data_IF_281069111913
#
_entry.id   IF_281069111913
#
_cell.length_a   1.000
_cell.length_b   1.000
_cell.length_c   1.000
_cell.angle_alpha   90.00
_cell.angle_beta   90.00
_cell.angle_gamma   90.00
#
_symmetry.space_group_name_H-M   'P 1'
#
loop_
_entity.id
_entity.type
_entity.pdbx_description
1 polymer ?
#
# COMPACT_ATOMS: atom_id res chain seq x y z
N UNK A 1 6.46 -6.79 15.13
CA UNK A 1 5.85 -7.30 16.16
C UNK A 1 5.93 -8.39 16.38
N UNK A 2 6.39 -9.19 16.90
CA UNK A 2 6.56 -10.37 17.55
C UNK A 2 6.57 -10.01 19.01
N UNK A 3 5.11 -9.75 20.16
CA UNK A 3 5.52 -9.84 21.31
C UNK A 3 4.83 -11.23 21.44
N UNK A 4 5.48 -12.11 21.71
CA UNK A 4 4.91 -13.33 22.06
C UNK A 4 3.82 -12.79 23.47
N UNK A 5 2.98 -13.66 22.71
CA UNK A 5 1.57 -13.87 23.74
C UNK A 5 1.85 -14.43 25.05
N UNK A 6 1.38 -14.46 26.33
CA UNK A 6 1.85 -15.14 27.22
C UNK A 6 0.76 -16.62 26.81
N UNK A 7 0.84 -17.37 27.26
CA UNK A 7 -0.03 -18.55 27.51
C UNK A 7 -1.34 -18.63 27.30
N UNK A 8 -1.47 -18.14 28.29
CA UNK A 8 -2.72 -17.45 29.40
C UNK A 8 -3.55 -17.05 28.39
N UNK A 9 -2.84 -15.29 27.68
CA UNK A 9 -3.50 -14.51 26.97
C UNK A 9 -4.02 -15.52 25.36
N UNK A 10 -3.38 -16.48 25.10
CA UNK A 10 -3.31 -16.99 23.45
C UNK A 10 -4.44 -17.74 23.32
N UNK A 11 -4.42 -18.57 24.47
CA UNK A 11 -5.93 -19.12 25.46
C UNK A 11 -7.02 -18.30 25.19
N UNK A 12 -7.37 -17.23 26.01
CA UNK A 12 -8.36 -16.15 25.85
C UNK A 12 -8.59 -16.15 25.07
N UNK A 13 -7.58 -15.50 23.86
CA UNK A 13 -7.92 -15.25 22.85
C UNK A 13 -8.68 -16.18 21.51
N UNK A 14 -8.16 -17.43 21.57
CA UNK A 14 -8.51 -18.65 21.02
C UNK A 14 -10.20 -19.20 21.33
N UNK A 15 -10.13 -18.77 22.54
CA UNK A 15 -11.73 -18.95 22.55
C UNK A 15 -12.58 -17.68 22.24
N UNK A 16 -12.30 -16.33 22.50
CA UNK A 16 -12.62 -15.50 21.81
C UNK A 16 -13.06 -15.20 20.79
N UNK A 17 -12.30 -15.13 19.74
CA UNK A 17 -11.99 -15.46 18.22
C UNK A 17 -12.97 -16.59 18.17
N UNK A 18 -13.19 -18.04 18.39
CA UNK A 18 -14.17 -19.07 17.93
C UNK A 18 -13.01 -19.85 17.42
N UNK A 19 -11.69 -19.73 17.51
CA UNK A 19 -10.88 -20.85 16.76
C UNK A 19 -10.72 -21.86 17.58
N UNK A 20 -11.30 -21.74 18.38
CA UNK A 20 -11.58 -23.46 19.43
C UNK A 20 -12.59 -24.07 18.84
N UNK A 21 -14.04 -23.01 18.77
CA UNK A 21 -14.98 -23.73 18.29
C UNK A 21 -14.98 -24.62 17.05
N UNK A 22 -14.14 -23.77 16.00
CA UNK A 22 -13.60 -24.17 14.91
C UNK A 22 -12.89 -25.74 15.08
N UNK A 23 -11.67 -25.78 15.60
CA UNK A 23 -11.15 -26.81 15.84
C UNK A 23 -12.21 -27.78 16.17
N UNK A 24 -13.09 -27.57 17.56
CA UNK A 24 -14.02 -28.77 18.12
C UNK A 24 -14.84 -29.29 16.72
N UNK A 25 -15.46 -28.33 15.97
CA UNK A 25 -16.28 -29.10 14.76
C UNK A 25 -15.33 -29.44 13.50
N UNK A 26 -14.12 -29.78 13.70
CA UNK A 26 -13.49 -29.93 12.30
C UNK A 26 -12.29 -31.26 12.11
N UNK A 27 -12.47 -31.17 13.11
CA UNK A 27 -10.97 -31.78 14.24
C UNK A 27 -11.16 -32.78 15.36
N UNK A 28 -11.31 -34.04 15.56
CA UNK A 28 -10.61 -34.81 17.09
C UNK A 28 -9.22 -34.32 17.75
N UNK A 29 -9.25 -33.81 19.04
CA UNK A 29 -8.05 -33.71 19.54
C UNK A 29 -7.24 -34.64 19.40
N UNK A 30 -7.08 -35.54 19.00
CA UNK A 30 -5.92 -36.58 18.55
C UNK A 30 -5.93 -35.99 17.69
N UNK A 31 -6.24 -35.56 16.40
CA UNK A 31 -5.55 -34.83 15.21
C UNK A 31 -5.24 -33.45 15.26
N UNK A 32 -5.97 -32.52 16.29
CA UNK A 32 -5.15 -31.51 17.23
C UNK A 32 -3.86 -31.69 17.73
N UNK A 33 -3.98 -32.55 18.83
CA UNK A 33 -2.77 -32.46 18.90
C UNK A 33 -1.44 -33.15 18.09
N UNK A 34 -1.45 -33.64 17.44
CA UNK A 34 -0.79 -34.52 16.61
C UNK A 34 0.28 -33.31 15.89
N UNK A 35 -0.61 -32.45 15.47
CA UNK A 35 0.05 -30.98 15.02
C UNK A 35 0.51 -30.22 15.96
N UNK A 36 0.06 -30.01 16.75
CA UNK A 36 0.55 -28.91 17.89
C UNK A 36 2.09 -29.71 18.87
N UNK A 37 2.00 -31.14 18.36
CA UNK A 37 3.09 -31.60 19.45
C UNK A 37 2.85 -32.18 20.52
N UNK A 38 1.60 -31.89 20.81
CA UNK A 38 0.88 -32.34 22.37
C UNK A 38 -0.49 -32.79 22.97
N UNK A 39 -0.46 -33.72 23.50
CA UNK A 39 -1.40 -34.27 24.05
C UNK A 39 -2.73 -33.01 24.51
N UNK A 40 -3.84 -32.73 24.21
CA UNK A 40 -4.80 -32.45 25.05
C UNK A 40 -5.87 -33.28 25.49
N UNK A 41 -6.59 -32.71 26.61
CA UNK A 41 -7.95 -33.42 26.94
C UNK A 41 -9.30 -31.94 26.60
N UNK A 42 -9.14 -31.37 25.99
CA UNK A 42 -10.41 -30.28 26.18
C UNK A 42 -9.50 -29.36 25.07
N UNK A 43 -10.55 -29.10 24.17
CA UNK A 43 -10.16 -27.75 23.45
C UNK A 43 -10.32 -26.01 23.83
N UNK A 44 -10.31 -25.84 25.05
CA UNK A 44 -10.39 -24.74 25.81
C UNK A 44 -8.35 -24.79 26.44
N UNK A 45 -7.87 -26.26 26.12
CA UNK A 45 -6.25 -25.48 26.41
C UNK A 45 -6.04 -25.59 25.39
N UNK A 46 -6.13 -25.35 24.20
CA UNK A 46 -5.83 -24.95 22.58
C UNK A 46 -5.06 -23.66 22.36
N UNK A 47 -4.56 -22.93 22.62
CA UNK A 47 -3.73 -21.59 22.09
C UNK A 47 -3.52 -20.88 20.52
N UNK A 48 -3.77 -19.68 20.77
CA UNK A 48 -3.71 -19.46 18.96
C UNK A 48 -1.97 -19.65 19.15
N UNK A 49 -1.53 -20.22 17.58
CA UNK A 49 -0.51 -20.52 17.57
C UNK A 49 0.76 -19.67 16.91
N UNK A 50 1.90 -19.63 17.02
CA UNK A 50 2.67 -18.81 16.48
C UNK A 50 2.95 -19.27 14.90
N UNK A 51 3.04 -17.55 14.12
CA UNK A 51 2.61 -17.68 13.02
C UNK A 51 3.58 -18.51 12.24
N UNK A 52 4.99 -18.68 12.53
CA UNK A 52 5.50 -20.01 11.29
C UNK A 52 5.73 -21.00 11.87
N UNK A 53 5.19 -21.73 12.94
CA UNK A 53 5.18 -23.13 13.65
C UNK A 53 4.36 -24.20 12.64
N UNK A 54 4.38 -25.55 12.62
CA UNK A 54 3.23 -26.16 12.09
C UNK A 54 2.06 -26.28 12.37
N UNK A 55 1.66 -25.75 13.45
CA UNK A 55 0.50 -25.70 13.98
C UNK A 55 -0.50 -24.35 13.70
N UNK A 56 0.39 -23.40 13.29
CA UNK A 56 -0.28 -21.99 12.51
C UNK A 56 -0.95 -22.91 11.05
N UNK A 57 -1.04 -23.71 10.56
CA UNK A 57 -1.62 -24.43 9.56
C UNK A 57 -3.23 -24.37 9.96
N UNK A 58 -3.39 -25.22 11.21
CA UNK A 58 -4.92 -25.08 11.54
C UNK A 58 -5.48 -23.72 11.88
N UNK A 59 -4.74 -22.59 12.54
CA UNK A 59 -5.28 -21.33 12.56
C UNK A 59 -5.44 -20.52 11.28
N UNK A 60 -4.58 -20.69 10.20
CA UNK A 60 -4.76 -20.22 8.78
C UNK A 60 -5.81 -20.54 8.16
N UNK A 61 -6.52 -22.21 8.41
CA UNK A 61 -7.44 -22.58 7.88
C UNK A 61 -8.58 -22.15 8.47
N UNK A 62 -9.12 -22.24 9.82
CA UNK A 62 -9.85 -21.31 10.57
C UNK A 62 -10.02 -19.97 9.81
N UNK A 63 -9.02 -18.96 9.64
CA UNK A 63 -8.75 -17.73 9.33
C UNK A 63 -9.62 -17.51 8.00
N UNK A 64 -9.46 -18.80 7.13
CA UNK A 64 -9.85 -18.70 5.92
C UNK A 64 -11.79 -18.83 5.81
N UNK A 65 -12.33 -19.66 6.45
CA UNK A 65 -13.02 -20.15 6.62
C UNK A 65 -13.89 -19.09 7.30
N UNK A 66 -13.77 -17.77 8.47
CA UNK A 66 -13.70 -16.65 9.18
C UNK A 66 -13.94 -15.72 7.83
N UNK A 67 -12.93 -15.79 6.95
CA UNK A 67 -12.84 -14.69 6.32
C UNK A 67 -14.01 -14.81 4.70
N UNK A 68 -14.27 -16.35 4.93
CA UNK A 68 -15.52 -16.66 3.76
C UNK A 68 -16.36 -16.30 4.41
N UNK A 69 -17.06 -16.66 5.56
CA UNK A 69 -18.04 -16.81 6.02
C UNK A 69 -18.55 -14.87 6.11
N UNK A 70 -17.71 -14.59 6.54
CA UNK A 70 -17.50 -12.68 7.00
C UNK A 70 -17.88 -12.00 5.41
N UNK A 71 -17.55 -12.85 4.29
CA UNK A 71 -17.88 -11.75 3.01
C UNK A 71 -19.02 -12.54 2.38
N UNK A 72 -19.59 -14.07 2.72
CA UNK A 72 -20.78 -14.07 2.42
C UNK A 72 -21.85 -13.64 3.07
N UNK A 73 -21.76 -13.44 4.05
CA UNK A 73 -22.65 -12.56 5.09
C UNK A 73 -22.55 -11.24 4.73
N UNK A 74 -21.85 -10.62 3.94
CA UNK A 74 -21.56 -9.35 3.69
C UNK A 74 -22.18 -9.29 3.01
N UNK A 75 -22.10 -10.05 1.69
CA UNK A 75 -22.70 -9.69 0.34
C UNK A 75 -24.42 -10.40 0.25
N UNK A 76 -24.40 -10.54 1.52
CA UNK A 76 -26.11 -10.50 1.52
C UNK A 76 -26.73 -9.12 1.96
N UNK A 77 -25.71 -8.01 2.35
CA UNK A 77 -26.13 -6.46 2.43
C UNK A 77 -25.30 -5.83 1.08
N UNK A 78 -24.30 -6.49 0.29
CA UNK A 78 -23.63 -5.78 -0.30
C UNK A 78 -23.44 -6.86 -2.30
N UNK A 79 -24.47 -7.32 -2.81
CA UNK A 79 -24.49 -8.16 -3.69
C UNK A 79 -23.03 -7.62 -4.77
N UNK A 80 -22.35 -8.76 -5.05
CA UNK A 80 -20.90 -8.60 -5.61
C UNK A 80 -19.80 -7.94 -5.11
N UNK A 81 -19.89 -7.76 -3.22
CA UNK A 81 -18.53 -7.69 -2.97
C UNK A 81 -17.27 -8.65 -2.91
N UNK A 82 -16.28 -8.24 -3.28
CA UNK A 82 -15.07 -9.09 -3.65
C UNK A 82 -14.27 -9.00 -2.45
N UNK A 83 -13.20 -9.25 -2.34
CA UNK A 83 -12.05 -9.39 -1.32
C UNK A 83 -10.52 -9.17 -1.82
N UNK A 84 -9.62 -8.71 -1.94
CA UNK A 84 -8.16 -9.16 -2.06
C UNK A 84 -7.88 -10.02 -1.15
N UNK A 85 -7.53 -11.27 -2.37
CA UNK A 85 -6.55 -12.58 -1.80
C UNK A 85 -5.10 -12.31 -1.21
N UNK A 86 -4.80 -13.13 -0.60
CA UNK A 86 -3.66 -13.74 -0.41
C UNK A 86 -3.15 -14.56 -1.10
N UNK A 87 -2.63 -14.12 -2.61
CA UNK A 87 -1.92 -14.86 -3.60
C UNK A 87 -0.60 -15.51 -3.17
N UNK A 88 0.32 -14.83 -2.19
CA UNK A 88 1.28 -15.56 -1.39
C UNK A 88 0.79 -16.42 -0.66
N UNK A 89 1.82 -17.60 -0.41
CA UNK A 89 1.81 -18.27 0.70
C UNK A 89 2.06 -18.35 2.54
N UNK A 90 1.72 -18.63 3.41
CA UNK A 90 2.60 -18.08 4.40
C UNK A 90 3.69 -19.42 4.49
N UNK A 91 4.59 -19.09 5.35
CA UNK A 91 5.86 -20.28 5.65
C UNK A 91 5.69 -20.83 6.74
N UNK A 92 5.38 -21.94 6.74
CA UNK A 92 5.49 -23.14 7.86
C UNK A 92 6.96 -24.16 8.08
N UNK A 93 7.68 -23.66 9.02
CA UNK A 93 8.97 -24.13 9.05
C UNK A 93 8.37 -25.53 10.20
N UNK A 94 8.84 -26.55 10.20
CA UNK A 94 9.24 -27.84 10.42
C UNK A 94 10.48 -27.83 11.52
N UNK A 95 10.22 -28.86 12.38
CA UNK A 95 11.48 -28.67 13.35
C UNK A 95 12.76 -29.44 12.71
N UNK A 96 13.29 -30.17 11.42
CA UNK A 96 14.22 -30.53 11.23
C UNK A 96 14.95 -28.81 9.90
N UNK A 97 13.92 -27.33 10.33
CA UNK A 97 14.50 -25.90 9.42
C UNK A 97 14.49 -26.36 7.85
N UNK A 98 13.24 -27.24 7.24
CA UNK A 98 12.27 -27.08 6.23
C UNK A 98 11.11 -26.22 6.46
N UNK A 99 10.86 -25.80 4.98
CA UNK A 99 9.54 -25.48 5.04
C UNK A 99 8.82 -25.46 3.85
N UNK A 100 7.41 -25.03 4.09
CA UNK A 100 6.73 -25.38 3.44
C UNK A 100 5.48 -23.60 3.02
N UNK A 101 4.62 -23.43 1.92
CA UNK A 101 4.01 -22.79 2.05
C UNK A 101 2.71 -23.09 2.63
N UNK A 102 1.85 -22.48 3.17
CA UNK A 102 0.39 -22.52 3.63
C UNK A 102 0.21 -21.41 2.33
N UNK A 103 -1.41 -22.21 1.20
CA UNK A 103 -1.71 -21.89 0.23
C UNK A 103 -3.45 -21.19 0.61
N UNK A 104 -3.15 -20.10 0.41
CA UNK A 104 -4.90 -19.01 1.15
C UNK A 104 -6.09 -19.97 0.08
N UNK A 105 -5.83 -20.55 -0.69
CA UNK A 105 -6.44 -20.80 -2.12
C UNK A 105 -8.03 -20.79 -2.04
N UNK A 106 -8.67 -21.47 -0.48
CA UNK A 106 -9.85 -21.61 -0.17
C UNK A 106 -10.26 -20.02 0.00
N UNK A 107 -9.75 -19.26 -0.07
CA UNK A 107 -10.20 -17.74 -0.05
C UNK A 107 -10.50 -17.17 -1.68
N UNK A 108 -9.58 -18.02 -2.59
CA UNK A 108 -10.00 -17.22 -4.12
C UNK A 108 -10.83 -17.31 -4.95
N UNK A 109 -11.67 -18.05 -4.80
CA UNK A 109 -13.01 -17.86 -5.54
C UNK A 109 -13.81 -16.84 -4.60
N UNK A 110 -14.03 -15.95 -3.46
CA UNK A 110 -14.30 -15.15 -3.33
C UNK A 110 -16.32 -15.50 -3.70
N UNK A 111 -16.43 -16.38 -3.03
CA UNK A 111 -17.95 -16.75 -3.65
C UNK A 111 -18.58 -16.33 -4.69
N UNK A 112 -19.63 -15.84 -4.48
CA UNK A 112 -20.63 -15.38 -6.09
C UNK A 112 -19.99 -13.64 -6.52
N UNK A 113 -18.95 -13.40 -5.98
CA UNK A 113 -18.35 -11.90 -6.66
C UNK A 113 -18.26 -12.35 -8.41
N UNK A 114 -18.21 -11.30 -8.92
CA UNK A 114 -17.43 -11.25 -10.64
C UNK A 114 -16.70 -11.68 -10.27
N UNK A 115 -15.66 -11.16 -9.51
CA UNK A 115 -13.69 -11.18 -9.92
C UNK A 115 -13.37 -11.49 -8.38
N UNK A 116 -12.36 -12.23 -7.99
CA UNK A 116 -11.79 -11.77 -6.99
C UNK A 116 -10.64 -10.53 -7.20
N UNK A 117 -10.34 -9.95 -6.13
CA UNK A 117 -9.21 -8.77 -6.02
C UNK A 117 -7.93 -9.40 -5.79
N UNK A 118 -6.75 -9.14 -6.02
CA UNK A 118 -5.36 -9.38 -6.55
C UNK A 118 -4.65 -7.99 -6.13
N UNK A 119 -3.36 -8.29 -5.28
CA UNK A 119 -2.03 -7.43 -5.54
C UNK A 119 -1.14 -8.43 -5.96
N UNK A 120 -0.54 -7.92 -7.57
CA UNK A 120 0.58 -8.49 -8.24
C UNK A 120 2.15 -8.15 -7.54
N UNK A 121 3.11 -8.33 -7.87
CA UNK A 121 4.28 -8.29 -7.81
C UNK A 121 5.10 -8.70 -8.53
N UNK A 122 5.94 -8.30 -9.27
CA UNK A 122 6.97 -8.88 -9.78
C UNK A 122 7.83 -10.12 -9.17
N UNK A 123 7.61 -9.66 -8.04
CA UNK A 123 8.40 -10.83 -6.93
C UNK A 123 7.67 -11.72 -6.48
N UNK A 124 6.73 -12.00 -6.85
CA UNK A 124 5.94 -13.07 -6.79
C UNK A 124 6.16 -14.45 -7.33
N UNK A 125 6.87 -15.65 -6.35
CA UNK A 125 7.07 -16.50 -6.81
C UNK A 125 8.88 -16.68 -7.21
N UNK A 126 9.50 -15.37 -6.90
CA UNK A 126 10.86 -15.17 -7.24
C UNK A 126 11.57 -15.29 -5.69
N UNK A 127 13.23 -15.38 -5.98
CA UNK A 127 14.67 -15.73 -4.85
C UNK A 127 14.20 -14.42 -3.89
N UNK A 128 14.23 -13.10 -4.58
CA UNK A 128 13.68 -12.08 -3.46
C UNK A 128 15.22 -11.83 -3.04
N UNK A 129 16.33 -11.77 -3.60
CA UNK A 129 17.64 -11.40 -3.05
C UNK A 129 18.31 -10.64 -3.39
N UNK A 130 17.50 -9.71 -4.31
CA UNK A 130 18.04 -8.44 -4.53
C UNK A 130 18.59 -8.33 -5.87
N UNK A 131 17.96 -9.41 -6.56
CA UNK A 131 18.36 -9.93 -8.61
C UNK A 131 17.52 -8.84 -9.00
N UNK A 132 18.18 -8.36 -10.08
CA UNK A 132 17.15 -8.33 -11.16
C UNK A 132 17.05 -9.29 -12.53
N UNK A 133 15.75 -8.80 -12.83
CA UNK A 133 15.46 -10.06 -14.05
C UNK A 133 14.89 -9.40 -15.12
N UNK A 134 15.07 -9.98 -16.66
CA UNK A 134 15.17 -9.46 -17.46
C UNK A 134 12.92 -9.45 -17.66
N UNK A 135 12.38 -8.80 -18.95
CA UNK A 135 11.04 -8.49 -18.52
C UNK A 135 10.63 -10.05 -19.67
N UNK A 136 11.12 -10.25 -20.12
CA UNK A 136 10.89 -11.74 -20.72
C UNK A 136 10.88 -12.59 -19.35
N UNK A 137 11.50 -12.64 -18.21
CA UNK A 137 11.31 -13.88 -17.21
C UNK A 137 9.66 -13.37 -16.33
N UNK A 138 10.39 -12.37 -16.00
CA UNK A 138 8.99 -11.40 -15.21
C UNK A 138 7.44 -11.93 -16.10
N UNK A 139 7.76 -11.98 -17.32
CA UNK A 139 6.44 -12.28 -17.86
C UNK A 139 5.79 -13.12 -18.11
N UNK A 140 7.19 -14.57 -18.22
CA UNK A 140 6.69 -15.89 -17.66
C UNK A 140 5.85 -16.31 -16.66
N UNK A 141 7.03 -15.60 -15.97
CA UNK A 141 6.29 -15.85 -14.19
C UNK A 141 5.12 -15.40 -14.32
N UNK A 142 5.20 -14.16 -14.72
CA UNK A 142 3.12 -13.30 -14.27
C UNK A 142 2.40 -14.32 -15.22
N UNK A 143 2.37 -14.65 -16.46
CA UNK A 143 1.71 -15.59 -17.16
C UNK A 143 1.42 -16.96 -16.23
N UNK A 144 2.30 -17.81 -15.40
CA UNK A 144 2.31 -18.72 -15.04
C UNK A 144 1.54 -18.67 -13.45
N UNK A 145 2.17 -17.47 -12.76
CA UNK A 145 1.19 -17.47 -11.61
C UNK A 145 -0.31 -17.04 -11.73
N UNK A 146 -0.38 -16.11 -12.76
CA UNK A 146 -1.71 -15.55 -13.20
C UNK A 146 -2.86 -16.74 -13.27
N UNK A 147 -2.71 -17.68 -14.17
CA UNK A 147 -2.87 -19.12 -14.79
C UNK A 147 -3.17 -19.85 -13.66
N UNK A 148 -1.88 -19.98 -12.93
CA UNK A 148 -2.60 -20.55 -11.52
C UNK A 148 -3.42 -20.33 -10.30
N UNK A 149 -3.74 -18.65 -10.43
CA UNK A 149 -4.34 -18.07 -9.41
C UNK A 149 -5.98 -18.35 -9.67
N UNK A 150 -6.32 -18.19 -11.44
CA UNK A 150 -7.50 -18.40 -11.96
C UNK A 150 -7.87 -19.76 -11.95
N UNK A 151 -6.88 -20.59 -12.56
CA UNK A 151 -7.71 -22.16 -12.23
C UNK A 151 -7.96 -22.16 -11.01
N UNK A 152 -7.05 -21.80 -10.01
CA UNK A 152 -7.88 -22.22 -8.33
C UNK A 152 -9.17 -20.97 -8.32
N UNK A 153 -8.86 -19.73 -8.74
CA UNK A 153 -10.55 -19.48 -8.30
C UNK A 153 -12.14 -19.96 -8.86
N UNK A 154 -11.47 -20.33 -10.53
CA UNK A 154 -12.21 -20.25 -11.21
C UNK A 154 -13.32 -19.08 -11.91
N UNK A 155 -11.91 -18.22 -11.56
CA UNK A 155 -12.67 -16.83 -12.60
C UNK A 155 -11.69 -15.57 -12.41
N UNK A 156 -11.69 -14.76 -13.26
CA UNK A 156 -10.80 -13.21 -13.59
C UNK A 156 -10.48 -12.49 -12.47
N UNK A 157 -9.40 -12.10 -11.75
CA UNK A 157 -9.35 -11.45 -11.36
C UNK A 157 -9.33 -9.39 -11.45
N UNK A 158 -9.35 -8.38 -10.31
CA UNK A 158 -9.39 -7.42 -10.82
C UNK A 158 -8.07 -7.06 -10.21
N UNK A 159 -6.90 -6.71 -10.75
CA UNK A 159 -5.76 -6.51 -10.19
C UNK A 159 -5.76 -4.99 -9.52
N UNK A 160 -6.44 -5.19 -8.31
CA UNK A 160 -6.09 -3.90 -7.14
C UNK A 160 -5.37 -3.24 -7.60
N UNK A 161 -3.56 -3.78 -7.24
CA UNK A 161 -2.29 -3.43 -7.44
C UNK A 161 -1.54 -4.09 -8.23
N UNK A 162 -1.12 -3.45 -9.02
CA UNK A 162 -0.32 -3.75 -9.99
C UNK A 162 0.99 -3.04 -10.01
N UNK A 163 1.99 -3.88 -9.35
CA UNK A 163 3.57 -3.77 -9.12
C UNK A 163 4.66 -4.36 -9.72
N UNK A 164 4.79 -3.67 -10.99
CA UNK A 164 5.61 -3.81 -12.07
C UNK A 164 7.33 -2.91 -11.34
N UNK A 165 6.86 -2.52 -10.44
CA UNK A 165 8.14 -1.58 -10.18
C UNK A 165 7.68 -0.99 -8.52
N UNK A 166 8.61 -1.58 -7.80
CA UNK A 166 8.43 -1.24 -6.48
C UNK A 166 10.04 -0.58 -5.69
N UNK A 167 9.48 0.87 -5.22
CA UNK A 167 10.44 1.38 -4.42
C UNK A 167 10.56 1.29 -2.78
N UNK A 168 9.62 0.39 -2.16
CA UNK A 168 9.62 0.47 -0.46
C UNK A 168 10.75 -0.20 -0.13
N UNK A 169 11.14 0.81 0.09
CA UNK A 169 12.93 0.15 0.90
C UNK A 169 12.88 -0.72 1.92
N UNK A 170 11.39 -0.96 2.66
CA UNK A 170 11.90 -2.45 3.59
C UNK A 170 11.31 -4.00 2.70
N UNK A 171 11.47 -3.66 1.54
CA UNK A 171 11.50 -4.61 0.08
C UNK A 171 12.52 -4.33 -0.73
N UNK A 172 13.45 -3.65 -0.39
CA UNK A 172 14.58 -2.98 -1.48
C UNK A 172 15.11 -4.66 -1.72
N UNK A 173 14.85 -6.24 -1.25
CA UNK A 173 15.39 -7.21 -1.43
C UNK A 173 14.59 -8.18 -2.72
N UNK A 174 13.33 -7.24 -3.27
CA UNK A 174 12.57 -8.28 -3.52
C UNK A 174 13.27 -8.33 -5.20
N UNK A 175 12.45 -9.31 -5.71
CA UNK A 175 13.27 -9.14 -7.57
C UNK A 175 12.76 -8.22 -8.08
N UNK A 176 13.43 -7.28 -9.04
CA UNK A 176 12.91 -6.60 -9.41
C UNK A 176 13.24 -7.29 -11.25
N UNK A 177 12.61 -5.81 -12.00
CA UNK A 177 12.93 -5.85 -13.80
C UNK A 177 13.97 -5.11 -14.09
N UNK A 178 14.89 -5.58 -14.71
CA UNK A 178 16.18 -4.87 -15.42
C UNK A 178 15.94 -3.07 -15.36
N UNK A 179 16.05 -2.04 -15.33
CA UNK A 179 15.64 -0.83 -15.35
C UNK A 179 15.52 -0.21 -16.55
N UNK A 180 16.14 -0.80 -17.82
CA UNK A 180 15.86 -0.48 -18.95
C UNK A 180 14.88 -1.47 -19.95
N UNK A 181 14.34 -2.54 -19.19
CA UNK A 181 13.28 -3.14 -19.58
C UNK A 181 11.78 -3.09 -19.30
N UNK A 182 11.91 -2.31 -18.14
CA UNK A 182 10.58 -2.43 -17.43
C UNK A 182 9.29 -1.57 -18.14
N UNK A 183 9.52 -0.43 -19.34
CA UNK A 183 8.67 -0.79 -20.04
C UNK A 183 8.17 -1.72 -21.28
N UNK A 184 9.20 -2.46 -21.51
CA UNK A 184 9.07 -3.76 -22.29
C UNK A 184 8.56 -4.55 -21.63
N UNK A 185 7.94 -4.71 -20.32
CA UNK A 185 7.10 -5.71 -19.45
C UNK A 185 6.05 -5.02 -19.65
N UNK A 186 5.96 -4.10 -19.44
CA UNK A 186 4.91 -3.48 -19.21
C UNK A 186 3.46 -3.30 -20.02
N UNK A 187 4.49 -3.25 -21.72
CA UNK A 187 3.79 -2.73 -23.27
C UNK A 187 3.60 -4.07 -23.13
N UNK A 188 4.32 -5.35 -23.02
CA UNK A 188 3.64 -6.87 -23.69
C UNK A 188 3.07 -7.64 -22.21
N UNK A 189 2.77 -6.94 -20.99
CA UNK A 189 1.74 -7.41 -20.32
C UNK A 189 0.30 -7.90 -20.93
N UNK A 190 0.00 -7.09 -21.72
CA UNK A 190 -1.45 -6.89 -22.24
C UNK A 190 -1.94 -8.18 -22.59
N UNK A 191 -1.22 -9.12 -22.98
CA UNK A 191 -2.29 -10.43 -23.38
C UNK A 191 -2.29 -11.11 -22.18
N UNK A 192 -1.55 -11.12 -20.95
CA UNK A 192 -1.85 -12.02 -19.79
C UNK A 192 -3.25 -11.24 -18.83
N UNK A 193 -2.89 -9.77 -19.10
CA UNK A 193 -4.22 -9.34 -18.48
C UNK A 193 -5.50 -9.35 -18.91
N UNK A 194 -5.47 -9.26 -20.33
CA UNK A 194 -6.80 -9.74 -20.94
C UNK A 194 -7.79 -11.13 -20.83
N UNK A 195 -6.27 -12.34 -20.69
CA UNK A 195 -7.01 -13.81 -20.50
C UNK A 195 -7.13 -14.15 -18.40
N UNK A 196 -6.60 -13.12 -18.17
CA UNK A 196 -6.84 -13.40 -16.61
C UNK A 196 -7.14 -12.69 -15.31
N UNK A 197 -7.33 -10.84 -16.00
CA UNK A 197 -8.20 -10.31 -15.21
C UNK A 197 -9.14 -9.04 -15.82
N UNK A 198 -10.43 -8.81 -15.39
CA UNK A 198 -11.15 -7.81 -16.10
C UNK A 198 -10.98 -6.40 -15.62
N UNK A 199 -9.78 -6.02 -15.18
CA UNK A 199 -9.28 -4.73 -15.43
C UNK A 199 -7.56 -4.49 -14.25
N UNK A 200 -7.04 -3.53 -13.91
CA UNK A 200 -6.02 -3.29 -13.29
C UNK A 200 -6.21 -2.19 -12.20
N UNK A 201 -5.67 -1.42 -11.06
CA UNK A 201 -5.11 -0.78 -10.36
C UNK A 201 -3.63 -0.84 -10.76
N UNK A 202 -3.12 0.73 -10.31
CA UNK A 202 -1.44 0.72 -10.03
C UNK A 202 -1.44 0.95 -8.39
N UNK A 203 -0.58 0.27 -8.12
CA UNK A 203 0.66 0.84 -7.03
C UNK A 203 0.58 2.03 -6.95
N UNK A 204 1.35 2.72 -7.94
CA UNK A 204 1.98 4.25 -7.80
C UNK A 204 1.26 4.76 -9.49
N UNK A 205 0.56 5.34 -9.60
CA UNK A 205 0.11 5.91 -10.79
C UNK A 205 0.48 7.43 -11.14
N UNK A 206 0.86 7.95 -9.79
CA UNK A 206 1.70 9.51 -9.43
C UNK A 206 2.41 8.99 -8.26
N UNK A 207 3.78 9.42 -8.10
CA UNK A 207 4.58 9.31 -6.97
C UNK A 207 4.37 10.27 -5.95
N UNK A 208 4.37 9.78 -4.87
CA UNK A 208 3.59 9.83 -3.24
C UNK A 208 4.89 10.08 -2.33
N UNK A 209 4.89 11.21 -1.52
CA UNK A 209 5.89 11.40 -0.56
C UNK A 209 5.28 10.89 1.16
N UNK A 210 6.09 10.08 1.74
CA UNK A 210 5.54 9.83 2.90
C UNK A 210 5.49 11.16 3.96
N UNK A 211 4.66 11.90 3.59
CA UNK A 211 4.51 12.85 4.27
C UNK A 211 3.93 12.96 6.01
N UNK A 212 4.96 13.89 6.84
CA UNK A 212 4.31 13.24 7.89
C UNK A 212 3.36 15.03 8.69
N UNK A 213 3.55 16.04 7.47
CA UNK A 213 2.41 17.33 7.82
C UNK A 213 1.71 16.64 7.78
N UNK A 214 0.20 17.17 8.96
CA UNK A 214 -0.93 16.84 8.80
C UNK A 214 -1.62 18.55 9.00
N UNK A 215 -2.31 18.56 7.37
CA UNK A 215 -3.14 19.80 7.42
C UNK A 215 -2.45 20.92 6.42
N UNK A 216 -1.29 20.11 5.78
CA UNK A 216 -0.48 21.07 5.21
C UNK A 216 -1.14 21.99 3.91
N UNK A 217 -2.45 21.70 3.82
CA UNK A 217 -2.95 22.19 2.44
C UNK A 217 -4.12 22.81 3.30
N UNK A 218 -4.26 23.19 4.67
CA UNK A 218 -5.02 24.01 5.30
C UNK A 218 -6.48 23.98 5.17
N UNK A 219 -7.03 22.70 4.59
CA UNK A 219 -8.44 22.32 4.18
C UNK A 219 -9.23 22.19 5.32
N UNK A 220 -8.45 21.88 6.98
CA UNK A 220 -9.56 22.31 7.75
C UNK A 220 -9.25 23.47 8.76
N UNK A 221 -8.47 24.04 7.98
CA UNK A 221 -7.70 25.71 8.68
C UNK A 221 -6.81 25.39 9.51
N UNK A 222 -6.57 25.66 10.36
CA UNK A 222 -5.26 25.86 11.76
C UNK A 222 -5.50 24.67 12.37
N UNK A 223 -5.91 23.59 12.21
CA UNK A 223 -6.45 22.63 12.96
C UNK A 223 -5.16 21.98 12.85
N UNK A 224 -4.62 21.06 14.08
CA UNK A 224 -3.07 20.47 14.01
C UNK A 224 -1.73 21.69 13.78
N UNK A 225 -2.18 22.63 13.95
CA UNK A 225 -1.18 23.87 13.84
C UNK A 225 -1.30 25.12 14.81
N UNK A 226 0.15 24.66 15.75
CA UNK A 226 0.64 25.81 16.89
C UNK A 226 1.02 27.13 15.85
N UNK A 227 0.42 28.13 16.51
CA UNK A 227 0.77 29.51 15.93
C UNK A 227 0.68 30.70 16.72
N UNK A 228 1.49 31.14 16.32
CA UNK A 228 2.35 32.26 17.64
C UNK A 228 2.47 34.13 16.45
N UNK A 229 1.64 34.62 16.79
CA UNK A 229 1.76 36.23 15.60
C UNK A 229 0.44 36.61 15.00
N UNK A 230 0.46 36.77 13.95
CA UNK A 230 -0.64 36.82 13.04
C UNK A 230 -0.07 35.75 11.65
N UNK A 231 -1.61 35.18 11.86
CA UNK A 231 -1.39 33.70 11.08
C UNK A 231 -2.91 34.13 10.54
N UNK A 232 -3.15 34.60 9.19
CA UNK A 232 -4.33 34.37 8.39
C UNK A 232 -5.00 33.95 7.45
N UNK A 233 -5.88 32.81 7.80
CA UNK A 233 -6.87 32.26 7.07
C UNK A 233 -7.06 33.01 5.24
N UNK A 234 -6.00 32.22 4.43
CA UNK A 234 -6.58 32.61 3.15
C UNK A 234 -6.64 31.61 1.65
N UNK A 235 -7.03 32.46 0.95
CA UNK A 235 -7.32 31.37 -0.46
C UNK A 235 -6.20 31.54 -1.57
N UNK A 236 -6.27 30.69 -2.70
CA UNK A 236 -5.46 30.87 -4.07
C UNK A 236 -5.90 29.59 -4.56
N UNK A 237 -6.34 30.24 -5.81
CA UNK A 237 -6.57 28.92 -7.03
C UNK A 237 -7.67 28.15 -6.72
N UNK A 238 -8.66 28.30 -5.15
CA UNK A 238 -9.75 27.28 -4.62
C UNK A 238 -9.13 26.44 -3.80
N UNK A 239 -7.86 26.29 -3.57
CA UNK A 239 -6.91 25.85 -2.46
C UNK A 239 -6.64 26.98 -1.26
N UNK A 240 -7.43 26.27 -0.12
CA UNK A 240 -6.94 27.07 1.58
C UNK A 240 -5.78 27.19 1.74
N UNK A 241 -5.12 28.06 2.09
CA UNK A 241 -3.82 28.59 2.55
C UNK A 241 -3.77 29.79 3.52
N UNK A 242 -2.60 29.58 4.16
CA UNK A 242 -2.14 30.81 5.31
C UNK A 242 -1.27 31.78 5.05
N UNK A 243 -1.40 33.29 5.17
CA UNK A 243 -0.49 34.42 5.32
C UNK A 243 0.21 34.02 6.49
N UNK A 244 1.30 33.95 6.78
CA UNK A 244 2.45 34.61 7.73
C UNK A 244 2.86 36.20 7.86
N UNK A 245 2.66 36.33 8.65
CA UNK A 245 3.38 37.76 9.14
C UNK A 245 4.47 37.99 9.43
N UNK A 246 5.25 38.95 9.35
CA UNK A 246 6.68 38.96 9.63
C UNK A 246 6.83 38.62 11.05
N UNK A 247 8.36 37.53 11.19
CA UNK A 247 7.90 36.91 12.95
C UNK A 247 6.81 36.32 13.18
N UNK A 248 6.11 35.86 12.38
CA UNK A 248 4.75 34.74 13.02
C UNK A 248 5.50 33.40 12.81
N UNK A 249 4.96 32.95 13.87
CA UNK A 249 5.36 31.24 13.58
C UNK A 249 3.92 30.41 13.22
N UNK A 250 4.47 29.33 12.46
CA UNK A 250 3.82 27.93 12.06
C UNK A 250 4.12 26.66 12.47
N UNK A 251 3.77 26.14 13.42
CA UNK A 251 4.28 24.53 13.97
C UNK A 251 3.82 23.37 14.34
N UNK A 252 4.47 22.34 14.15
CA UNK A 252 3.16 21.22 14.37
C UNK A 252 4.73 19.81 14.75
N UNK A 253 4.18 19.24 16.40
CA UNK A 253 4.72 18.05 16.06
C UNK A 253 4.95 17.03 15.61
N UNK A 254 5.72 16.80 14.80
CA UNK A 254 5.78 15.58 13.91
C UNK A 254 6.59 14.09 13.97
N UNK A 255 6.64 13.89 15.26
CA UNK A 255 7.77 13.20 15.82
C UNK A 255 6.81 11.99 15.65
N UNK A 256 7.76 10.54 15.42
CA UNK A 256 7.40 9.15 15.12
C UNK A 256 6.65 8.87 13.99
N UNK A 257 6.56 10.25 12.93
CA UNK A 257 6.10 9.71 11.72
C UNK A 257 6.98 9.47 9.90
N UNK A 258 8.47 9.73 10.89
CA UNK A 258 8.96 9.76 9.81
C UNK A 258 10.21 8.44 9.95
N UNK A 259 10.12 8.03 8.94
CA UNK A 259 11.58 6.83 9.10
C UNK A 259 13.14 7.51 8.59
N UNK A 260 14.19 7.13 9.70
CA UNK A 260 15.45 7.66 9.59
C UNK A 260 15.65 7.24 8.17
N UNK A 261 16.20 8.22 7.74
CA UNK A 261 17.15 8.92 6.37
C UNK A 261 18.48 9.81 6.48
N UNK A 262 18.75 9.63 5.35
CA UNK A 262 20.01 10.56 5.13
C UNK A 262 19.91 12.39 5.30
N UNK A 263 18.45 12.68 4.66
CA UNK A 263 17.55 13.87 4.97
C UNK A 263 16.13 13.68 4.84
N UNK A 264 16.17 15.00 5.64
CA UNK A 264 14.39 15.21 5.20
C UNK A 264 14.10 16.54 4.26
N UNK A 265 13.74 16.11 3.43
CA UNK A 265 12.59 17.69 2.84
C UNK A 265 12.03 18.11 2.84
N UNK A 266 11.98 19.02 2.25
CA UNK A 266 10.16 20.22 2.67
C UNK A 266 10.07 20.38 1.19
N UNK A 267 8.60 20.18 0.64
CA UNK A 267 8.12 20.96 -0.45
C UNK A 267 7.00 21.57 0.32
N UNK A 268 6.80 22.98 -0.39
CA UNK A 268 5.86 23.82 -0.22
C UNK A 268 5.40 24.73 -1.38
N UNK A 269 4.35 25.41 -1.61
CA UNK A 269 3.68 26.52 -2.40
C UNK A 269 4.16 27.41 -1.23
N UNK A 270 4.38 28.74 -2.17
CA UNK A 270 4.65 29.91 -1.31
C UNK A 270 4.45 31.48 -2.04
N UNK A 271 3.60 32.33 -1.82
CA UNK A 271 3.67 33.79 -2.37
C UNK A 271 3.70 34.97 -1.99
N UNK A 272 4.98 35.44 -1.55
CA UNK A 272 5.53 36.61 -0.82
C UNK A 272 4.20 37.55 -1.38
N UNK A 273 3.53 38.77 -0.15
CA UNK A 273 3.20 39.49 -0.57
C UNK A 273 3.62 41.07 -0.99
N UNK A 274 5.16 41.09 -0.98
CA UNK A 274 5.70 42.62 -0.89
C UNK A 274 7.40 42.21 -1.13
N UNK A 275 7.26 42.25 -2.51
CA UNK A 275 8.52 41.72 -2.60
C UNK A 275 9.50 40.15 -2.38
N UNK A 276 10.72 40.08 -2.46
CA UNK A 276 11.08 38.66 -1.92
C UNK A 276 11.21 38.82 -0.47
N UNK A 277 10.92 37.54 -0.16
CA UNK A 277 10.73 37.09 1.33
C UNK A 277 11.57 35.94 1.84
N UNK A 278 11.60 35.70 2.72
CA UNK A 278 12.98 34.71 3.15
C UNK A 278 11.70 33.61 4.37
N UNK A 279 11.46 32.32 3.86
CA UNK A 279 10.73 31.28 4.71
C UNK A 279 12.21 30.96 5.45
N UNK A 280 11.85 30.83 6.98
CA UNK A 280 12.85 29.66 7.34
C UNK A 280 11.77 28.72 8.06
N UNK A 281 13.10 27.48 7.70
CA UNK A 281 12.18 25.60 8.17
C UNK A 281 12.96 25.65 9.32
N UNK A 282 12.75 25.58 10.55
CA UNK A 282 13.23 24.99 11.56
C UNK A 282 13.11 23.52 11.98
N UNK A 283 13.60 22.42 11.76
CA UNK A 283 13.22 21.22 11.79
C UNK A 283 14.29 20.79 13.36
N UNK A 284 13.71 20.67 13.88
CA UNK A 284 14.59 20.10 15.30
C UNK A 284 15.54 21.38 15.82
N UNK A 285 16.90 20.83 15.44
CA UNK A 285 18.01 21.66 15.77
C UNK A 285 18.55 22.43 14.84
N UNK A 286 18.16 21.84 13.73
CA UNK A 286 18.18 22.37 11.95
C UNK A 286 17.47 23.34 11.48
N UNK A 287 18.30 24.32 10.82
CA UNK A 287 17.47 25.44 10.06
C UNK A 287 17.69 25.35 9.03
N UNK A 288 16.78 26.08 8.07
CA UNK A 288 17.33 26.04 6.75
C UNK A 288 16.29 27.26 5.93
N UNK A 289 16.62 28.07 5.54
CA UNK A 289 16.08 29.36 4.94
C UNK A 289 15.62 29.67 3.12
N UNK A 290 14.68 29.31 2.59
CA UNK A 290 14.52 29.36 1.42
C UNK A 290 13.73 30.62 0.98
N UNK A 291 14.69 31.67 -0.10
CA UNK A 291 14.49 32.80 -0.73
C UNK A 291 12.88 32.62 -1.92
N UNK A 292 11.87 32.88 -1.58
CA UNK A 292 10.61 33.53 -2.02
C UNK A 292 10.48 34.37 -2.46
N UNK A 293 10.84 34.60 -3.92
CA UNK A 293 10.50 36.00 -5.12
C UNK A 293 9.96 35.83 -5.87
N UNK A 294 9.02 34.85 -6.05
CA UNK A 294 7.45 34.86 -6.70
C UNK A 294 6.52 33.71 -6.27
N UNK A 295 5.18 33.97 -6.69
CA UNK A 295 3.90 32.94 -5.85
C UNK A 295 4.79 31.20 -6.85
N UNK A 296 4.66 30.27 -5.69
CA UNK A 296 5.16 29.08 -6.90
C UNK A 296 5.67 28.07 -6.12
N UNK A 297 6.34 27.01 -6.60
CA UNK A 297 6.58 25.83 -5.49
C UNK A 297 7.96 25.96 -5.22
N UNK A 298 8.14 25.55 -4.10
CA UNK A 298 9.77 25.40 -3.64
C UNK A 298 10.14 24.15 -2.69
N UNK A 299 11.44 23.88 -2.52
CA UNK A 299 11.80 23.23 -1.81
C UNK A 299 13.41 23.24 -1.68
N UNK A 300 13.53 22.31 -0.48
CA UNK A 300 14.91 22.44 0.00
C UNK A 300 14.83 20.54 1.39
N UNK A 301 16.05 20.75 1.76
CA UNK A 301 16.33 19.48 2.24
C UNK A 301 17.44 19.95 3.51
N UNK A 302 17.31 19.40 4.63
CA UNK A 302 18.08 19.25 5.72
C UNK A 302 18.98 18.07 5.63
N UNK A 303 20.17 17.73 6.55
CA UNK A 303 20.46 16.34 7.25
C UNK A 303 19.50 15.80 8.52
N UNK A 304 18.97 14.38 7.92
CA UNK A 304 18.51 13.98 9.28
C UNK A 304 18.65 14.10 10.51
N UNK A 305 17.35 14.05 11.55
CA UNK A 305 17.17 14.90 12.49
C UNK A 305 16.53 13.94 13.44
N UNK A 306 16.86 13.48 14.62
CA UNK A 306 16.41 12.59 15.44
C UNK A 306 14.94 13.14 16.24
N UNK A 307 15.25 14.34 16.82
CA UNK A 307 14.25 14.90 16.83
C UNK A 307 13.53 15.90 15.67
N UNK A 308 12.43 16.19 15.28
CA UNK A 308 12.16 16.72 13.54
C UNK A 308 10.88 17.46 13.70
N UNK A 309 10.57 17.95 14.95
CA UNK A 309 9.41 18.53 15.14
C UNK A 309 9.61 20.15 14.33
N UNK A 310 8.41 20.60 13.66
CA UNK A 310 8.26 21.38 12.22
C UNK A 310 8.09 22.57 12.96
N UNK A 311 9.03 23.68 12.28
CA UNK A 311 8.34 25.24 13.09
C UNK A 311 9.14 26.00 11.47
N UNK A 312 8.00 27.20 11.20
CA UNK A 312 7.46 27.94 10.03
C UNK A 312 8.06 29.00 10.56
N UNK A 313 9.10 30.09 9.67
CA UNK A 313 8.50 31.50 10.31
C UNK A 313 9.25 32.21 8.83
N UNK A 314 8.58 33.44 9.14
CA UNK A 314 9.29 34.66 7.89
C UNK A 314 9.27 35.68 8.22
N UNK A 315 10.49 36.88 7.03
CA UNK A 315 10.88 37.58 7.54
C UNK A 315 10.01 38.87 7.31
N UNK A 316 9.69 38.27 6.52
CA UNK A 316 8.05 39.11 5.40
C UNK A 316 6.51 38.50 5.72
N UNK A 317 5.64 39.37 4.81
CA UNK A 317 4.56 38.55 4.72
C UNK A 317 4.22 37.67 3.85
N UNK A 318 4.04 36.64 4.00
CA UNK A 318 4.45 35.11 2.89
C UNK A 318 2.98 34.40 2.54
N UNK A 319 2.27 33.97 1.82
CA UNK A 319 1.24 33.08 1.66
C UNK A 319 1.88 31.86 1.91
N UNK A 320 1.89 30.94 2.12
CA UNK A 320 2.22 29.39 2.29
C UNK A 320 1.02 28.60 1.70
N UNK A 321 1.31 27.19 1.41
CA UNK A 321 0.36 26.01 0.97
C UNK A 321 0.51 25.22 0.68
N UNK A 322 0.29 23.92 0.91
CA UNK A 322 0.95 22.31 0.37
C UNK A 322 2.23 22.26 1.01
N UNK A 323 2.22 22.16 2.42
CA UNK A 323 3.54 22.06 2.61
C UNK A 323 3.46 20.42 3.66
N UNK A 324 4.28 19.73 2.68
CA UNK A 324 4.93 18.44 3.21
C UNK A 324 6.29 18.73 3.44
N UNK A 325 6.36 17.34 4.91
CA UNK A 325 7.44 17.40 5.39
C UNK A 325 7.94 15.86 5.17
N UNK A 326 8.89 14.80 4.44
CA UNK A 326 8.83 13.92 4.29
C UNK A 326 10.77 12.98 4.28
N UNK A 327 10.84 12.07 4.28
CA UNK A 327 12.05 11.74 3.99
C UNK A 327 12.09 10.77 3.18
N UNK A 328 11.31 9.75 2.38
CA UNK A 328 10.90 9.20 0.98
C UNK A 328 9.65 9.39 -0.07
N UNK A 329 10.24 9.11 -1.00
CA UNK A 329 9.55 9.19 -2.13
C UNK A 329 9.34 7.95 -2.67
N UNK A 330 8.15 7.73 -2.97
CA UNK A 330 7.97 6.16 -3.57
C UNK A 330 7.71 6.62 -5.29
N UNK A 331 8.28 5.75 -6.20
CA UNK A 331 8.42 5.76 -7.52
C UNK A 331 7.12 5.04 -8.17
N UNK A 332 6.55 5.73 -9.12
CA UNK A 332 5.88 4.86 -10.26
C UNK A 332 6.43 4.96 -11.82
N UNK A 333 7.53 6.09 -11.81
CA UNK A 333 8.00 6.35 -13.11
C UNK A 333 6.69 5.84 -14.55
N UNK A 334 5.78 7.30 -14.08
CA UNK A 334 4.47 7.03 -14.81
C UNK A 334 4.15 9.03 -14.42
N UNK A 335 4.16 9.26 -13.64
CA UNK A 335 4.02 10.80 -12.81
C UNK A 335 4.76 11.06 -11.72
N UNK A 336 5.46 12.22 -11.58
CA UNK A 336 6.23 12.98 -10.59
C UNK A 336 5.17 13.36 -9.62
N UNK A 337 5.49 13.82 -8.82
CA UNK A 337 4.82 14.49 -7.40
C UNK A 337 4.42 15.53 -7.77
N UNK A 338 4.56 16.32 -8.88
CA UNK A 338 3.67 17.33 -9.51
C UNK A 338 3.10 17.07 -10.55
N UNK A 339 2.80 15.67 -10.60
CA UNK A 339 2.29 15.62 -12.23
C UNK A 339 2.96 15.47 -13.77
N UNK A 340 3.95 15.56 -13.61
CA UNK A 340 5.13 15.80 -14.85
C UNK A 340 4.85 14.39 -15.17
N UNK A 341 5.09 14.30 -16.12
CA UNK A 341 5.03 12.56 -16.96
C UNK A 341 6.58 12.11 -16.86
N UNK A 342 6.56 11.06 -16.86
CA UNK A 342 8.14 10.18 -16.42
C UNK A 342 8.11 9.05 -17.33
N UNK A 343 9.25 8.45 -17.98
CA UNK A 343 9.89 7.34 -18.91
C UNK A 343 8.87 6.54 -19.05
N UNK A 344 7.73 6.20 -18.12
CA UNK A 344 6.94 5.14 -18.52
C UNK A 344 5.42 5.39 -18.89
N UNK A 345 5.16 7.14 -19.08
CA UNK A 345 3.74 7.47 -19.05
C UNK A 345 3.43 7.15 -20.72
N UNK A 346 4.36 6.75 -21.48
CA UNK A 346 4.42 6.15 -22.89
C UNK A 346 4.04 4.61 -23.07
N UNK A 347 4.54 3.92 -22.57
CA UNK A 347 4.43 2.32 -22.30
C UNK A 347 2.77 2.07 -21.82
N UNK A 348 2.37 3.01 -20.72
CA UNK A 348 1.20 2.64 -20.20
C UNK A 348 -0.18 3.03 -21.11
N UNK A 349 -0.03 3.72 -21.57
CA UNK A 349 -1.05 4.36 -22.89
C UNK A 349 -0.81 3.55 -23.82
N UNK A 350 0.59 2.69 -24.34
CA UNK A 350 0.36 1.34 -25.56
C UNK A 350 -0.23 0.38 -24.96
N UNK A 351 -0.01 0.08 -23.59
CA UNK A 351 -1.03 -1.24 -22.65
C UNK A 351 -2.28 -0.85 -23.04
N UNK A 352 -2.57 0.54 -22.46
CA UNK A 352 -4.12 0.35 -22.33
C UNK A 352 -4.64 0.70 -23.71
N UNK A 353 -4.24 1.20 -24.52
CA UNK A 353 -4.89 1.13 -26.19
C UNK A 353 -4.70 -0.45 -26.73
N UNK A 354 -3.77 -1.06 -26.03
CA UNK A 354 -3.84 -2.84 -26.48
C UNK A 354 -5.09 -3.53 -25.83
N UNK A 355 -5.43 -2.87 -24.42
CA UNK A 355 -6.53 -3.11 -23.72
C UNK A 355 -7.92 -2.85 -24.38
N UNK A 356 -7.66 -2.03 -24.95
CA UNK A 356 -8.94 -0.90 -25.34
C UNK A 356 -9.58 -1.79 -26.80
N UNK A 357 -8.89 -2.09 -27.91
CA UNK A 357 -9.06 -2.42 -28.96
C UNK A 357 -9.45 -3.89 -29.07
N UNK A 358 -9.54 -4.57 -28.07
CA UNK A 358 -10.25 -5.80 -28.03
C UNK A 358 -12.28 -5.40 -27.37
N UNK A 359 -12.36 -4.69 -26.82
CA UNK A 359 -13.64 -4.46 -26.52
C UNK A 359 -14.78 -4.35 -27.46
N UNK A 360 -14.10 -3.82 -28.75
CA UNK A 360 -15.30 -3.98 -30.05
C UNK A 360 -15.48 -5.28 -30.93
N UNK A 361 -15.36 -6.45 -30.37
CA UNK A 361 -15.78 -7.21 -31.50
C UNK A 361 -17.10 -8.24 -30.63
N UNK A 362 -17.55 -7.48 -29.67
CA UNK A 362 -19.21 -8.26 -29.70
C UNK A 362 -20.35 -7.20 -29.77
N UNK A 363 -21.12 -7.11 -30.61
CA UNK A 363 -21.97 -6.11 -30.51
C UNK A 363 -23.11 -6.49 -29.98
N UNK A 364 -23.33 -6.12 -28.88
CA UNK A 364 -24.68 -5.49 -27.68
C UNK A 364 -26.01 -6.11 -28.57
N UNK A 365 -26.37 -7.01 -28.20
CA UNK A 365 -27.99 -7.04 -28.92
C UNK A 365 -28.79 -6.19 -28.53
N UNK A 366 -29.58 -5.53 -29.10
CA UNK A 366 -30.65 -4.88 -29.12
C UNK A 366 -31.62 -5.32 -28.55
N UNK A 367 -31.55 -4.31 -26.83
CA UNK A 367 -32.98 -4.85 -26.30
C UNK A 367 -33.64 -4.61 -27.16
N UNK A 368 -34.84 -5.83 -27.05
CA UNK A 368 -36.08 -5.86 -27.04
C UNK A 368 -37.23 -5.17 -26.62
N UNK A 369 -37.24 -3.92 -26.95
CA UNK A 369 -38.46 -3.12 -26.23
C UNK A 369 -39.85 -3.48 -25.99
N UNK A 370 -40.20 -4.94 -25.79
CA UNK A 370 -41.80 -5.22 -25.66
C UNK A 370 -41.84 -6.31 -24.59
N UNK A 371 -41.95 -5.60 -23.35
CA UNK A 371 -43.41 -6.13 -22.42
C UNK A 371 -43.71 -4.97 -21.63
#
# INVERSE_FOLDING_TARGET
>A
MDRDLTRALSIRLASRCGYQDYLKAHYSLAEVGAVYGKTFQDYSEIWIPERKRPEAKLFFEFYDSFLNKLLSESQEVFPGLSMEIRSDGDPIYQLDGSHTYYSHSATYPCADAEYSALMYSVSLGQQNVGDHISAETALASMQNSMNGLVEKSGKKYFMEQFLYADSTEAFSYNTQIEESQVADFVKNTAPILKDTTCGYGLWVYRNYVNDCVYNGQFALGLTGWDTTGNVEKTEHDGSKAVTLSKDSVLSQNVHGRLGKRDKIYVKFWAAPKNGAAKVTFQIGDAKKSVQVTEAGNYECSIPWQENYNLSITTDRSVTLDNIKMYSHEQYGRIYDTDGNEQDLAAAFRELNAALDQTQTLEPVPAADSSK
#
